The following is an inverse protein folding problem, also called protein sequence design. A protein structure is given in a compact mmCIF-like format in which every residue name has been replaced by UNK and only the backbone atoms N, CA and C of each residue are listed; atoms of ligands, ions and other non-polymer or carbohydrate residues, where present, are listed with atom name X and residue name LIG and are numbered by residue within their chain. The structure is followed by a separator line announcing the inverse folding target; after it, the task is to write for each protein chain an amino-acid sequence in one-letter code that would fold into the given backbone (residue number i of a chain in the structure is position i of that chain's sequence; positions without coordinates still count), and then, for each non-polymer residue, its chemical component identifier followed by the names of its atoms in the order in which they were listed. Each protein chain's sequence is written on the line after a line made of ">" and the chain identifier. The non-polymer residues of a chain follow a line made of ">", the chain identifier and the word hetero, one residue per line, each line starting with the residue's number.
data_IF_268853478120
#
_entry.id   IF_268853478120
#
_cell.length_a   1.000
_cell.length_b   1.000
_cell.length_c   1.000
_cell.angle_alpha   90.00
_cell.angle_beta   90.00
_cell.angle_gamma   90.00
#
_symmetry.space_group_name_H-M   'P 1'
#
loop_
_entity.id
_entity.type
_entity.pdbx_description
1 polymer ?
#
# COMPACT_ATOMS: atom_id res chain seq x y z
N UNK A 1 -47.85 14.28 -44.72
CA UNK A 1 -47.69 13.59 -43.28
C UNK A 1 -48.26 15.10 -42.71
N UNK A 2 -49.31 14.54 -41.76
CA UNK A 2 -50.41 13.51 -41.95
C UNK A 2 -51.89 14.33 -41.42
N UNK A 3 -53.31 13.83 -42.01
CA UNK A 3 -54.64 13.93 -42.04
C UNK A 3 -55.18 13.01 -42.22
N UNK A 4 -54.80 11.33 -41.06
CA UNK A 4 -55.61 10.33 -42.09
C UNK A 4 -57.07 10.47 -42.20
N UNK A 5 -57.49 10.81 -43.38
CA UNK A 5 -58.59 10.57 -43.46
C UNK A 5 -59.42 9.66 -43.28
N UNK A 6 -60.24 9.69 -41.77
CA UNK A 6 -60.92 8.42 -41.27
C UNK A 6 -61.89 9.20 -40.57
N UNK A 7 -62.81 9.62 -40.82
CA UNK A 7 -64.23 9.04 -40.62
C UNK A 7 -65.22 9.81 -41.75
N UNK A 8 -65.61 9.29 -43.09
CA UNK A 8 -66.34 9.81 -43.75
C UNK A 8 -67.63 8.89 -43.60
N UNK A 9 -68.08 8.79 -43.18
CA UNK A 9 -69.65 8.74 -44.02
C UNK A 9 -70.73 9.44 -44.30
N UNK A 10 -70.62 10.34 -44.95
CA UNK A 10 -71.52 11.92 -45.28
C UNK A 10 -72.32 11.60 -45.63
N UNK A 11 -73.82 11.24 -45.08
CA UNK A 11 -74.95 11.58 -46.01
C UNK A 11 -75.45 12.77 -45.92
N UNK A 12 -75.08 14.10 -47.00
CA UNK A 12 -75.27 15.09 -47.23
C UNK A 12 -77.07 15.15 -47.72
N UNK A 13 -77.72 15.04 -47.20
CA UNK A 13 -78.84 15.55 -47.31
C UNK A 13 -78.97 16.96 -47.98
N UNK A 14 -79.09 17.11 -49.33
CA UNK A 14 -79.37 18.17 -50.05
C UNK A 14 -80.85 18.75 -50.00
N UNK A 15 -82.03 19.06 -49.11
CA UNK A 15 -83.02 19.70 -49.37
C UNK A 15 -82.72 21.05 -48.32
N UNK A 16 -82.97 22.41 -49.15
CA UNK A 16 -82.64 23.50 -48.53
C UNK A 16 -81.34 23.60 -47.96
N UNK A 17 -80.41 24.35 -48.76
CA UNK A 17 -79.00 25.55 -48.52
C UNK A 17 -78.62 24.75 -47.12
N UNK A 18 -78.88 23.80 -46.06
CA UNK A 18 -78.39 23.38 -45.22
C UNK A 18 -77.03 22.28 -45.03
N UNK A 19 -76.10 22.20 -44.61
CA UNK A 19 -75.62 20.70 -44.73
C UNK A 19 -75.63 20.37 -43.47
N UNK A 20 -76.09 19.10 -43.32
CA UNK A 20 -76.27 18.53 -42.09
C UNK A 20 -75.12 17.48 -42.04
N UNK A 21 -74.49 16.73 -40.82
CA UNK A 21 -73.23 16.12 -41.06
C UNK A 21 -74.01 15.29 -40.09
N UNK A 22 -73.91 13.48 -40.49
CA UNK A 22 -74.11 12.41 -39.54
C UNK A 22 -72.73 11.78 -39.52
N UNK A 23 -72.30 11.57 -38.22
CA UNK A 23 -71.14 11.59 -37.32
C UNK A 23 -71.13 10.21 -36.64
N UNK A 24 -70.25 9.12 -37.32
CA UNK A 24 -69.76 8.37 -36.69
C UNK A 24 -69.91 7.74 -35.37
N UNK A 25 -70.26 7.10 -34.87
CA UNK A 25 -70.38 6.62 -33.15
C UNK A 25 -68.99 7.42 -32.36
N UNK A 26 -69.33 8.10 -31.73
CA UNK A 26 -68.21 8.91 -30.50
C UNK A 26 -67.53 9.78 -31.30
N UNK A 27 -67.94 10.62 -32.63
CA UNK A 27 -67.31 11.76 -32.98
C UNK A 27 -68.94 12.86 -33.08
N UNK A 28 -68.30 14.24 -32.83
CA UNK A 28 -69.39 14.93 -33.45
C UNK A 28 -68.92 16.22 -33.80
N UNK A 29 -69.79 17.41 -33.83
CA UNK A 29 -69.69 18.59 -34.75
C UNK A 29 -68.90 19.34 -33.65
N UNK A 30 -68.23 20.24 -34.07
CA UNK A 30 -67.25 21.39 -33.20
C UNK A 30 -68.35 22.38 -32.32
N UNK A 31 -68.77 22.86 -33.81
CA UNK A 31 -70.17 24.08 -33.68
C UNK A 31 -70.92 23.05 -34.91
N UNK A 32 -72.17 24.30 -35.22
CA UNK A 32 -73.28 23.99 -36.42
C UNK A 32 -72.59 24.36 -37.70
N UNK A 33 -71.59 25.15 -37.12
CA UNK A 33 -71.32 25.67 -39.10
C UNK A 33 -69.45 24.94 -38.65
N UNK A 34 -69.23 23.83 -38.57
CA UNK A 34 -68.20 23.14 -38.67
C UNK A 34 -67.81 22.03 -39.64
N UNK A 35 -67.04 21.97 -40.84
CA UNK A 35 -67.20 21.58 -41.72
C UNK A 35 -66.75 19.98 -41.22
N UNK A 36 -67.62 19.23 -40.89
CA UNK A 36 -67.19 17.78 -40.59
C UNK A 36 -66.96 17.27 -38.83
N UNK A 37 -67.14 16.09 -38.57
CA UNK A 37 -67.10 15.41 -37.39
C UNK A 37 -65.88 15.14 -36.44
N UNK A 38 -65.31 16.67 -35.90
CA UNK A 38 -63.72 16.65 -35.88
C UNK A 38 -63.48 16.32 -34.45
N UNK A 39 -64.70 16.50 -33.08
CA UNK A 39 -64.50 16.11 -32.26
C UNK A 39 -64.85 14.70 -31.47
N UNK A 40 -63.80 14.25 -30.62
CA UNK A 40 -64.00 12.95 -29.80
C UNK A 40 -65.14 13.23 -28.88
N UNK A 41 -65.89 11.95 -28.82
CA UNK A 41 -66.93 11.81 -27.74
C UNK A 41 -66.44 10.70 -26.71
N UNK A 42 -65.34 11.03 -25.58
CA UNK A 42 -65.27 10.23 -24.42
C UNK A 42 -66.73 9.90 -23.44
N UNK A 43 -67.15 8.98 -23.38
CA UNK A 43 -67.96 8.08 -22.34
C UNK A 43 -68.30 9.22 -20.88
N UNK A 44 -66.73 9.04 -20.65
CA UNK A 44 -66.50 9.30 -19.17
C UNK A 44 -65.18 10.33 -19.58
N UNK A 45 -65.31 11.32 -18.82
CA UNK A 45 -64.59 13.01 -18.92
C UNK A 45 -62.92 12.26 -18.63
N UNK A 46 -61.88 12.71 -19.44
CA UNK A 46 -60.94 12.69 -19.43
C UNK A 46 -60.61 13.98 -18.08
N UNK A 47 -59.68 13.37 -17.19
CA UNK A 47 -59.25 13.97 -16.12
C UNK A 47 -58.11 14.87 -15.80
N UNK A 48 -58.25 15.89 -14.89
CA UNK A 48 -56.69 15.83 -14.71
C UNK A 48 -55.94 17.05 -16.53
N UNK A 49 -57.17 17.77 -17.10
CA UNK A 49 -56.89 18.20 -17.93
C UNK A 49 -56.39 17.46 -19.18
N UNK A 50 -56.66 15.92 -19.48
CA UNK A 50 -56.52 15.82 -20.46
C UNK A 50 -57.34 15.77 -21.39
N UNK A 51 -56.76 15.35 -22.88
CA UNK A 51 -57.92 15.86 -23.83
C UNK A 51 -58.20 14.35 -24.51
N UNK A 52 -59.86 14.64 -24.98
CA UNK A 52 -60.34 13.39 -25.75
C UNK A 52 -59.65 13.01 -27.20
N UNK A 53 -59.30 12.39 -27.96
CA UNK A 53 -58.26 12.36 -28.69
C UNK A 53 -59.01 11.35 -29.60
N UNK A 54 -59.30 10.82 -29.61
CA UNK A 54 -60.70 9.59 -30.24
C UNK A 54 -61.42 9.00 -28.78
N UNK A 55 -62.53 8.20 -29.69
CA UNK A 55 -63.57 7.80 -28.99
C UNK A 55 -63.12 7.30 -27.84
N UNK A 56 -63.71 7.19 -26.32
CA UNK A 56 -63.06 6.79 -25.12
C UNK A 56 -61.46 6.62 -24.63
N UNK A 57 -60.59 7.66 -25.85
CA UNK A 57 -59.34 7.59 -25.93
C UNK A 57 -59.03 8.82 -25.03
N UNK A 58 -58.40 8.83 -24.18
CA UNK A 58 -58.08 10.40 -23.19
C UNK A 58 -56.33 10.52 -23.68
N UNK A 59 -55.74 11.39 -24.19
CA UNK A 59 -54.48 12.37 -24.33
C UNK A 59 -54.06 13.10 -22.86
N UNK A 60 -53.14 12.18 -22.16
CA UNK A 60 -53.10 12.70 -20.64
C UNK A 60 -51.72 13.60 -20.91
N UNK A 61 -51.84 14.56 -19.58
CA UNK A 61 -50.61 15.73 -19.56
C UNK A 61 -49.66 14.88 -19.09
N UNK A 62 -48.25 15.48 -18.62
CA UNK A 62 -47.80 14.76 -18.05
C UNK A 62 -47.45 15.32 -16.49
N UNK A 63 -47.35 13.56 -16.35
CA UNK A 63 -47.61 13.44 -14.75
C UNK A 63 -49.25 12.15 -14.39
N UNK A 64 -49.66 11.95 -15.73
CA UNK A 64 -50.81 11.62 -15.34
C UNK A 64 -51.05 10.31 -16.48
N UNK A 65 -51.58 9.18 -16.01
CA UNK A 65 -51.77 8.20 -16.75
C UNK A 65 -53.13 7.24 -16.46
N UNK A 66 -53.56 6.25 -17.12
CA UNK A 66 -54.80 5.78 -16.96
C UNK A 66 -55.78 6.25 -17.92
N UNK A 67 -56.92 5.61 -17.99
CA UNK A 67 -57.81 5.66 -19.58
C UNK A 67 -58.35 6.92 -19.56
N UNK A 68 -58.80 7.51 -18.66
CA UNK A 68 -59.50 8.57 -18.04
C UNK A 68 -58.03 9.53 -17.60
N UNK A 69 -57.29 9.70 -17.61
CA UNK A 69 -55.96 9.80 -16.89
C UNK A 69 -56.05 10.40 -15.64
N UNK A 70 -56.63 9.39 -14.61
CA UNK A 70 -57.02 9.11 -13.22
C UNK A 70 -56.01 8.96 -13.05
N UNK A 71 -55.26 8.45 -12.61
CA UNK A 71 -53.83 7.55 -12.44
C UNK A 71 -52.91 8.78 -12.60
N UNK A 72 -52.22 9.41 -11.03
CA UNK A 72 -51.04 10.29 -10.98
C UNK A 72 -50.06 9.21 -11.06
N UNK A 73 -49.54 9.48 -12.05
CA UNK A 73 -48.20 9.09 -13.24
C UNK A 73 -46.68 9.02 -12.27
N UNK A 74 -47.19 10.55 -11.15
CA UNK A 74 -45.76 10.64 -10.71
C UNK A 74 -45.64 9.92 -9.34
N UNK A 75 -45.78 8.25 -9.68
CA UNK A 75 -45.45 7.51 -8.70
C UNK A 75 -44.15 7.04 -8.65
N UNK A 76 -43.39 8.20 -7.96
CA UNK A 76 -42.19 8.52 -7.60
C UNK A 76 -42.27 7.84 -5.98
N UNK A 77 -43.03 6.72 -5.92
CA UNK A 77 -43.10 6.04 -5.12
C UNK A 77 -42.38 4.53 -5.12
N UNK A 78 -40.98 4.58 -4.19
CA UNK A 78 -40.33 4.04 -3.59
C UNK A 78 -41.18 3.03 -2.63
N UNK A 79 -41.16 1.53 -3.27
CA UNK A 79 -41.25 0.11 -2.00
C UNK A 79 -41.03 1.11 -0.07
N UNK A 80 -39.88 1.37 -0.47
CA UNK A 80 -39.15 1.65 1.06
C UNK A 80 -38.86 3.36 0.59
N UNK A 81 -38.74 3.89 1.48
CA UNK A 81 -38.77 5.52 1.93
C UNK A 81 -37.49 5.89 1.12
N UNK A 82 -36.71 6.45 0.25
CA UNK A 82 -35.23 7.09 0.61
C UNK A 82 -34.82 7.37 1.53
N UNK A 83 -33.64 7.23 2.21
CA UNK A 83 -33.13 7.78 3.18
C UNK A 83 -32.18 8.90 2.71
N UNK A 84 -31.83 9.76 4.04
CA UNK A 84 -30.70 10.77 3.60
C UNK A 84 -30.78 11.80 2.54
N UNK A 85 -32.03 12.11 2.61
CA UNK A 85 -32.12 13.36 1.12
C UNK A 85 -32.27 12.96 0.15
N UNK A 86 -32.29 11.40 -0.16
CA UNK A 86 -32.64 10.82 -1.39
C UNK A 86 -33.95 10.99 -2.16
N UNK A 87 -33.94 11.30 -3.52
CA UNK A 87 -35.42 11.77 -4.02
C UNK A 87 -35.63 10.08 -4.86
N UNK A 88 -36.63 9.44 -4.79
CA UNK A 88 -37.43 8.67 -5.35
C UNK A 88 -38.07 8.96 -6.61
N UNK A 89 -37.52 8.51 -7.84
CA UNK A 89 -37.40 8.85 -9.46
C UNK A 89 -37.74 7.19 -9.91
N UNK A 90 -39.43 7.11 -10.40
CA UNK A 90 -39.92 6.33 -10.76
C UNK A 90 -39.37 4.79 -10.18
N UNK A 91 -39.73 4.66 -8.85
CA UNK A 91 -39.36 3.83 -8.25
C UNK A 91 -37.57 3.18 -7.80
N UNK A 92 -37.25 4.26 -8.13
CA UNK A 92 -35.62 3.62 -7.64
C UNK A 92 -34.95 4.92 -6.77
N UNK A 93 -34.59 4.95 -5.44
CA UNK A 93 -33.67 6.19 -4.85
C UNK A 93 -32.67 6.34 -5.54
N UNK A 94 -32.67 8.02 -5.98
CA UNK A 94 -31.80 8.84 -6.57
C UNK A 94 -30.91 9.48 -5.02
N UNK A 95 -29.88 9.18 -4.78
CA UNK A 95 -29.06 9.29 -3.62
C UNK A 95 -28.70 10.81 -3.62
N UNK A 96 -28.58 11.55 -2.84
CA UNK A 96 -27.50 12.49 -2.73
C UNK A 96 -25.70 12.32 -2.77
N UNK A 97 -24.86 12.90 -3.00
CA UNK A 97 -23.73 13.10 -3.35
C UNK A 97 -23.11 12.82 -1.99
N UNK A 98 -22.54 11.39 -1.75
CA UNK A 98 -21.70 11.01 -0.46
C UNK A 98 -22.40 10.20 0.36
N UNK A 99 -24.26 9.12 -0.58
CA UNK A 99 -24.69 8.37 0.28
C UNK A 99 -24.82 7.51 -1.42
N UNK A 100 -24.97 5.87 -0.80
CA UNK A 100 -25.63 4.99 -1.41
C UNK A 100 -26.39 4.07 -0.85
N UNK A 101 -26.43 2.44 -1.31
CA UNK A 101 -27.32 2.03 -1.52
C UNK A 101 -28.71 2.20 -2.34
N UNK A 102 -29.44 0.62 -1.85
CA UNK A 102 -31.02 0.49 -2.74
C UNK A 102 -31.86 1.97 -2.40
N UNK A 103 -31.94 2.01 -0.89
CA UNK A 103 -32.66 3.32 0.03
C UNK A 103 -32.00 4.12 0.30
N UNK A 104 -30.46 4.35 -0.37
CA UNK A 104 -29.54 5.61 0.19
C UNK A 104 -29.45 5.58 1.48
N UNK A 105 -29.38 4.66 2.50
CA UNK A 105 -29.05 3.87 3.17
C UNK A 105 -27.56 3.77 4.14
N UNK A 106 -26.73 3.64 2.90
CA UNK A 106 -25.35 3.91 3.03
C UNK A 106 -23.98 5.14 2.83
N UNK A 107 -23.74 5.62 3.67
CA UNK A 107 -22.68 6.74 4.47
C UNK A 107 -21.58 6.42 3.26
N UNK A 108 -21.15 6.42 2.20
CA UNK A 108 -19.98 6.45 1.43
C UNK A 108 -19.01 7.13 2.21
N UNK A 109 -19.06 8.23 2.39
CA UNK A 109 -18.26 8.60 3.31
C UNK A 109 -17.42 8.48 4.90
N UNK A 110 -18.52 7.71 5.25
CA UNK A 110 -18.47 6.65 6.64
C UNK A 110 -17.45 5.74 6.20
N UNK A 111 -16.56 5.43 7.18
CA UNK A 111 -15.48 3.97 7.16
C UNK A 111 -16.47 2.73 7.50
N UNK A 112 -16.46 2.29 6.67
CA UNK A 112 -17.91 0.94 6.86
C UNK A 112 -17.16 -0.03 5.78
N UNK A 113 -16.07 -1.10 5.51
CA UNK A 113 -15.51 -2.18 5.20
C UNK A 113 -16.16 -3.59 5.58
N UNK A 114 -17.38 -4.05 5.11
CA UNK A 114 -18.07 -5.67 5.55
C UNK A 114 -17.08 -6.39 5.07
N UNK A 115 -15.68 -5.98 4.67
CA UNK A 115 -15.26 -7.36 4.71
C UNK A 115 -13.66 -7.10 5.35
N UNK A 116 -13.56 -5.88 6.23
CA UNK A 116 -12.20 -5.34 6.41
C UNK A 116 -11.25 -5.08 5.71
N UNK A 117 -10.19 -4.64 6.12
CA UNK A 117 -9.04 -4.07 5.57
C UNK A 117 -7.98 -5.34 6.01
N UNK A 118 -6.99 -5.59 4.77
CA UNK A 118 -6.15 -6.98 5.30
C UNK A 118 -4.97 -6.40 5.70
N UNK A 119 -3.61 -6.92 6.39
CA UNK A 119 -2.13 -6.18 6.22
C UNK A 119 -2.14 -5.08 6.79
N UNK A 120 -3.21 -5.31 7.91
CA UNK A 120 -3.21 -3.68 8.70
C UNK A 120 -3.41 -2.44 7.87
N UNK A 121 -4.02 -2.41 6.70
CA UNK A 121 -4.97 -1.16 6.25
C UNK A 121 -5.92 -0.73 6.93
N UNK A 122 -6.47 0.58 6.85
CA UNK A 122 -7.49 1.25 7.20
C UNK A 122 -8.60 1.75 6.52
N UNK A 123 -9.89 1.42 7.52
CA UNK A 123 -11.33 1.35 6.64
C UNK A 123 -10.51 2.89 6.63
N UNK A 124 -10.94 3.49 5.64
CA UNK A 124 -10.98 5.49 5.73
C UNK A 124 -12.84 5.70 5.16
N UNK A 125 -13.37 4.93 3.99
CA UNK A 125 -14.42 5.13 3.63
C UNK A 125 -15.40 3.97 3.49
N UNK A 126 -16.19 4.12 2.71
CA UNK A 126 -16.91 2.93 2.28
C UNK A 126 -16.15 1.88 1.49
N UNK A 127 -16.31 0.88 1.87
CA UNK A 127 -15.85 -0.33 1.09
C UNK A 127 -13.60 0.27 0.50
N UNK A 128 -13.86 1.22 1.14
CA UNK A 128 -12.11 1.98 0.59
C UNK A 128 -11.36 1.74 1.92
N UNK A 129 -10.20 1.18 1.50
CA UNK A 129 -9.08 0.59 2.28
C UNK A 129 -8.25 1.68 2.02
N UNK A 130 -7.59 2.38 3.11
CA UNK A 130 -6.36 2.97 2.68
C UNK A 130 -5.15 2.33 3.02
N UNK A 131 -3.92 1.23 2.76
CA UNK A 131 -3.36 0.35 2.92
C UNK A 131 -2.34 0.63 3.33
N UNK A 132 -1.47 -0.11 4.29
CA UNK A 132 0.26 0.12 4.93
C UNK A 132 1.17 -0.10 3.69
N UNK A 133 2.07 0.61 3.67
CA UNK A 133 3.20 0.71 2.93
C UNK A 133 3.76 -0.77 2.68
N UNK A 134 3.86 -1.04 1.65
CA UNK A 134 4.25 -2.55 0.57
C UNK A 134 2.94 -2.99 0.45
N UNK A 135 1.67 -2.48 0.41
CA UNK A 135 0.45 -3.46 0.06
C UNK A 135 -1.06 -2.72 -1.08
N UNK A 136 -1.23 -3.24 -1.85
CA UNK A 136 -2.13 -2.83 -2.60
C UNK A 136 -2.94 -3.57 -2.67
N UNK A 137 -4.13 -2.95 -3.36
CA UNK A 137 -5.52 -3.53 -3.77
C UNK A 137 -7.11 -2.51 -3.09
N UNK A 138 -8.25 -3.32 -3.63
CA UNK A 138 -9.11 -2.29 -2.73
C UNK A 138 -9.58 -2.69 -1.48
N UNK A 139 -8.98 -4.25 -0.80
CA UNK A 139 -8.87 -4.35 1.04
C UNK A 139 -7.29 -4.86 1.67
N UNK A 140 -6.48 -4.37 0.73
CA UNK A 140 -4.77 -4.43 1.06
C UNK A 140 -4.79 -5.76 0.79
N UNK A 141 -5.24 -6.45 0.47
CA UNK A 141 -4.81 -8.02 0.16
C UNK A 141 -3.63 -8.73 -0.86
N UNK A 142 -3.05 -7.48 -1.57
CA UNK A 142 -1.93 -7.93 -2.64
C UNK A 142 -0.63 -7.19 -2.22
N UNK A 143 -0.09 -7.80 -1.89
CA UNK A 143 1.67 -7.69 -1.64
C UNK A 143 2.06 -6.68 -3.05
N UNK A 144 3.06 -6.17 -2.71
CA UNK A 144 3.52 -5.09 -3.69
C UNK A 144 4.93 -5.51 -3.79
N UNK A 145 5.24 -5.87 -5.57
CA UNK A 145 6.53 -6.34 -5.11
C UNK A 145 7.63 -5.35 -5.89
N UNK A 146 7.96 -4.93 -4.40
CA UNK A 146 8.75 -3.96 -4.16
C UNK A 146 10.70 -3.99 -5.45
N UNK A 147 10.78 -5.72 -5.49
CA UNK A 147 11.72 -5.89 -6.53
C UNK A 147 11.50 -5.41 -8.05
N UNK A 148 10.34 -5.45 -8.59
CA UNK A 148 10.19 -5.36 -9.99
C UNK A 148 9.35 -3.62 -10.28
N UNK A 149 9.25 -3.09 -9.05
CA UNK A 149 8.83 -1.76 -9.17
C UNK A 149 9.07 -0.78 -8.90
N UNK A 150 10.09 -1.04 -7.96
CA UNK A 150 11.37 0.21 -6.89
C UNK A 150 12.92 -0.28 -7.43
N UNK A 151 12.78 -1.72 -7.48
CA UNK A 151 14.07 -1.50 -7.69
C UNK A 151 15.20 -1.69 -6.71
N UNK A 152 14.81 -1.68 -5.62
CA UNK A 152 15.30 -0.92 -4.60
C UNK A 152 17.01 -1.55 -3.92
N UNK A 153 17.80 -2.90 -4.63
CA UNK A 153 18.83 -3.64 -4.31
C UNK A 153 19.72 -3.31 -5.57
N UNK A 154 21.20 -3.44 -5.12
CA UNK A 154 21.80 -3.15 -5.43
C UNK A 154 22.04 -4.42 -6.66
N UNK A 155 21.93 -5.41 -6.10
CA UNK A 155 22.07 -6.88 -6.55
C UNK A 155 20.97 -7.75 -6.38
N UNK A 156 21.23 -8.68 -5.55
CA UNK A 156 19.95 -9.61 -5.78
C UNK A 156 18.55 -8.93 -4.60
N UNK A 157 17.40 -9.03 -5.16
CA UNK A 157 16.60 -8.74 -4.70
C UNK A 157 15.52 -10.07 -4.44
N UNK A 158 14.86 -9.79 -3.05
CA UNK A 158 13.66 -10.77 -2.59
C UNK A 158 12.68 -10.08 -1.94
N UNK A 159 11.31 -10.34 -3.33
CA UNK A 159 10.31 -10.01 -2.16
C UNK A 159 9.52 -10.67 -1.08
N UNK A 160 9.39 -9.78 -0.35
CA UNK A 160 8.62 -10.36 1.22
C UNK A 160 6.91 -9.82 1.48
N UNK A 161 6.05 -10.67 2.07
CA UNK A 161 5.01 -9.68 2.22
C UNK A 161 5.39 -8.56 3.04
N UNK A 162 4.88 -7.63 2.09
CA UNK A 162 4.95 -5.72 2.76
C UNK A 162 6.33 -5.55 2.85
N UNK A 163 7.18 -6.11 2.26
CA UNK A 163 8.50 -5.56 2.11
C UNK A 163 9.49 -6.55 1.21
N UNK A 164 10.86 -6.00 1.20
CA UNK A 164 11.79 -6.53 0.48
C UNK A 164 13.16 -7.08 0.93
N UNK A 165 13.87 -8.05 0.94
CA UNK A 165 15.31 -8.19 1.08
C UNK A 165 16.29 -7.97 -0.06
N UNK A 166 17.76 -6.99 0.27
CA UNK A 166 18.87 -7.42 -0.79
C UNK A 166 19.46 -8.57 0.02
N UNK A 167 19.97 -8.86 -0.93
CA UNK A 167 20.89 -10.21 -0.68
C UNK A 167 22.28 -9.37 -1.64
N UNK A 168 23.78 -9.67 -1.57
CA UNK A 168 24.70 -9.01 -2.05
C UNK A 168 25.44 -10.15 -3.07
N UNK A 169 26.00 -10.62 -3.84
CA UNK A 169 26.70 -11.19 -4.65
C UNK A 169 28.15 -11.82 -4.02
N UNK A 170 28.54 -13.01 -4.10
CA UNK A 170 30.12 -13.35 -3.64
C UNK A 170 31.09 -12.11 -3.27
N UNK A 171 32.22 -12.04 -2.49
CA UNK A 171 32.57 -10.93 -2.21
C UNK A 171 32.14 -9.25 -1.75
N UNK A 172 31.24 -9.10 -1.86
CA UNK A 172 30.15 -8.21 -1.34
C UNK A 172 29.71 -8.33 -0.39
N UNK A 173 29.11 -7.25 0.76
CA UNK A 173 29.14 -6.82 1.52
C UNK A 173 27.65 -5.91 2.05
N UNK A 174 26.38 -6.22 2.72
CA UNK A 174 25.22 -5.23 2.27
C UNK A 174 25.67 -4.27 3.19
N UNK A 175 25.38 -3.25 2.81
CA UNK A 175 25.63 -1.86 3.44
C UNK A 175 24.55 -1.92 4.61
N UNK A 176 24.60 -1.04 5.74
CA UNK A 176 23.47 -0.50 6.32
C UNK A 176 22.45 0.11 6.18
N UNK A 177 22.46 0.99 4.98
CA UNK A 177 21.15 1.00 4.12
C UNK A 177 19.90 -0.05 3.77
N UNK A 178 20.60 -1.24 4.22
CA UNK A 178 19.98 -2.80 3.81
C UNK A 178 19.64 -2.88 2.43
N UNK A 179 20.14 -2.26 1.54
CA UNK A 179 20.04 -1.81 -0.23
C UNK A 179 21.64 -2.26 -1.15
N UNK A 180 22.80 -1.10 -0.23
CA UNK A 180 23.27 -1.06 -0.93
C UNK A 180 24.55 -2.64 -0.84
N UNK A 181 25.79 -2.62 -2.20
CA UNK A 181 26.87 -3.86 -2.11
C UNK A 181 28.06 -2.95 -2.49
N UNK A 182 29.21 -3.46 -1.20
CA UNK A 182 30.33 -2.88 -1.30
C UNK A 182 31.35 -3.84 -0.94
N UNK A 183 32.69 -3.84 -1.43
CA UNK A 183 33.53 -4.66 -1.10
C UNK A 183 34.03 -4.50 0.23
N UNK A 184 34.33 -5.34 1.02
CA UNK A 184 34.93 -5.33 2.03
C UNK A 184 36.46 -4.52 1.60
N UNK A 185 36.42 -3.06 2.18
CA UNK A 185 37.78 -2.54 2.18
C UNK A 185 37.53 -1.32 0.99
N UNK A 186 36.14 -0.86 0.31
CA UNK A 186 36.13 -0.06 0.04
C UNK A 186 35.28 1.33 -0.08
N UNK A 187 35.55 1.64 1.24
CA UNK A 187 34.71 2.58 2.22
C UNK A 187 35.98 3.88 2.13
N UNK A 188 35.73 5.26 1.88
CA UNK A 188 36.71 6.18 1.42
C UNK A 188 36.86 6.85 2.61
N UNK A 189 36.57 6.67 3.81
CA UNK A 189 36.63 7.32 5.16
C UNK A 189 37.76 6.61 6.36
N UNK A 190 37.73 4.82 6.08
CA UNK A 190 38.50 4.25 7.19
C UNK A 190 39.58 3.81 6.94
N UNK A 191 40.41 4.69 5.93
CA UNK A 191 41.92 3.61 5.77
C UNK A 191 42.80 4.65 7.42
N UNK A 192 42.06 5.32 7.82
CA UNK A 192 43.09 5.63 9.36
C UNK A 192 42.70 4.76 11.05
N UNK A 193 41.49 3.88 10.39
CA UNK A 193 41.44 2.85 11.85
C UNK A 193 41.51 1.54 11.37
N UNK A 194 41.37 0.80 10.54
CA UNK A 194 41.88 -0.12 10.02
C UNK A 194 43.56 -0.80 10.39
N UNK A 195 44.11 0.73 9.81
CA UNK A 195 45.75 0.16 9.79
C UNK A 195 46.03 0.14 11.51
N UNK A 196 45.20 0.33 12.74
CA UNK A 196 45.90 -0.42 13.47
C UNK A 196 45.88 -1.10 14.14
N UNK A 197 44.42 -2.18 13.51
CA UNK A 197 44.15 -3.36 13.79
C UNK A 197 45.25 -4.27 12.70
N UNK A 198 45.24 -3.87 11.85
CA UNK A 198 46.59 -4.85 10.65
C UNK A 198 47.79 -4.52 11.53
N UNK A 199 48.34 -3.54 11.68
CA UNK A 199 49.73 -3.31 12.58
C UNK A 199 49.73 -4.11 13.59
N UNK A 200 48.39 -4.49 14.33
CA UNK A 200 48.16 -5.18 15.81
C UNK A 200 48.49 -6.99 15.50
N UNK A 201 47.85 -7.03 14.31
CA UNK A 201 48.46 -8.20 14.18
C UNK A 201 49.47 -9.02 13.35
N UNK A 202 49.79 -8.05 12.48
CA UNK A 202 51.38 -8.32 12.70
C UNK A 202 52.31 -8.59 13.45
N UNK A 203 52.31 -7.37 14.24
CA UNK A 203 52.89 -7.56 15.71
C UNK A 203 52.99 -8.96 16.68
N UNK A 204 51.43 -9.37 16.63
CA UNK A 204 51.13 -10.27 17.72
C UNK A 204 51.86 -12.01 17.01
N UNK A 205 51.96 -11.58 15.56
CA UNK A 205 52.41 -12.79 14.69
C UNK A 205 54.21 -13.10 14.73
N UNK A 206 54.65 -11.99 14.97
CA UNK A 206 56.28 -11.53 15.28
C UNK A 206 56.11 -11.99 16.56
N UNK A 207 55.67 -12.31 17.60
CA UNK A 207 55.85 -12.04 19.35
C UNK A 207 55.19 -14.02 19.01
N UNK A 208 54.44 -14.47 18.79
CA UNK A 208 54.46 -15.87 18.33
C UNK A 208 55.09 -16.66 18.01
N UNK A 209 56.10 -16.19 16.31
CA UNK A 209 57.10 -16.61 16.12
C UNK A 209 58.07 -16.09 16.55
N UNK A 210 58.58 -15.42 17.40
CA UNK A 210 59.70 -15.58 18.04
C UNK A 210 59.79 -16.67 19.70
N UNK A 211 58.65 -16.47 20.39
CA UNK A 211 58.53 -17.52 21.15
C UNK A 211 58.25 -18.70 20.79
N UNK A 212 58.00 -19.11 19.30
CA UNK A 212 58.24 -20.22 19.09
C UNK A 212 59.85 -20.88 18.56
N UNK A 213 60.50 -20.31 18.09
CA UNK A 213 61.76 -20.07 17.82
C UNK A 213 62.94 -20.35 19.38
N UNK A 214 62.16 -19.52 19.91
CA UNK A 214 62.80 -19.14 21.74
C UNK A 214 63.06 -20.70 22.26
N UNK A 215 61.99 -21.74 21.95
CA UNK A 215 62.32 -22.80 22.71
C UNK A 215 63.60 -23.94 22.04
N UNK A 216 63.47 -23.15 20.61
CA UNK A 216 64.79 -23.99 19.82
C UNK A 216 66.14 -23.84 19.96
N UNK A 217 66.76 -22.33 20.00
CA UNK A 217 67.83 -22.09 20.86
C UNK A 217 68.13 -21.63 22.03
N UNK A 218 69.19 -21.27 22.41
CA UNK A 218 69.73 -20.66 23.80
C UNK A 218 69.52 -19.02 23.74
N UNK A 219 68.43 -18.69 24.03
CA UNK A 219 67.91 -17.54 23.94
C UNK A 219 68.36 -16.35 25.05
N UNK A 220 69.39 -15.18 24.89
CA UNK A 220 69.85 -14.25 25.26
C UNK A 220 69.06 -13.98 26.73
N UNK A 221 69.27 -13.44 27.49
CA UNK A 221 68.97 -12.75 28.48
C UNK A 221 68.24 -11.22 27.85
N UNK A 222 69.06 -10.55 27.29
CA UNK A 222 68.16 -9.76 26.51
C UNK A 222 67.58 -9.59 25.56
N UNK A 223 67.26 -10.72 24.94
CA UNK A 223 66.08 -10.90 24.21
C UNK A 223 64.60 -11.54 25.03
N UNK A 224 65.49 -11.91 25.94
CA UNK A 224 63.79 -11.93 27.09
C UNK A 224 63.73 -11.02 27.24
N UNK A 225 64.33 -10.01 27.82
CA UNK A 225 63.94 -8.54 28.17
C UNK A 225 62.88 -8.20 26.79
N UNK A 226 63.71 -7.97 25.81
CA UNK A 226 63.04 -7.47 24.94
C UNK A 226 61.76 -8.27 24.57
N UNK A 227 61.44 -8.98 24.10
CA UNK A 227 60.13 -9.67 24.51
C UNK A 227 59.07 -9.34 25.16
N UNK A 228 59.75 -9.36 26.55
CA UNK A 228 58.80 -8.53 27.43
C UNK A 228 58.47 -7.03 27.62
N UNK A 229 59.25 -6.23 27.10
CA UNK A 229 58.84 -5.07 26.47
C UNK A 229 58.29 -4.96 25.73
N UNK A 230 57.87 -5.18 24.47
CA UNK A 230 57.26 -5.71 23.07
C UNK A 230 55.69 -6.12 23.47
N UNK A 231 55.40 -6.99 24.21
CA UNK A 231 54.40 -7.20 25.05
C UNK A 231 53.84 -6.73 25.65
N UNK A 232 54.58 -5.71 26.92
CA UNK A 232 53.96 -4.73 27.52
C UNK A 232 52.91 -3.78 26.43
N UNK A 233 54.09 -2.99 25.88
CA UNK A 233 53.54 -1.97 24.73
C UNK A 233 52.32 -2.55 23.91
N UNK A 234 52.34 -4.33 23.47
CA UNK A 234 51.35 -4.84 22.92
C UNK A 234 49.82 -4.63 23.80
N UNK A 235 49.98 -5.02 24.90
CA UNK A 235 48.67 -5.00 25.86
C UNK A 235 48.43 -3.50 26.24
N UNK A 236 49.22 -2.83 26.26
CA UNK A 236 48.75 -1.09 26.48
C UNK A 236 47.95 -0.83 25.21
N UNK A 237 48.33 -1.56 23.72
CA UNK A 237 47.68 -0.82 22.80
C UNK A 237 46.34 -1.73 22.39
N UNK A 238 46.38 -2.94 23.04
CA UNK A 238 45.12 -3.42 23.35
C UNK A 238 43.86 -3.19 23.68
N UNK A 239 44.56 -2.11 25.25
CA UNK A 239 44.06 -1.58 26.15
C UNK A 239 43.49 -0.81 25.63
N UNK A 240 43.79 0.22 24.97
CA UNK A 240 43.55 2.05 24.62
C UNK A 240 42.50 1.82 23.24
N UNK A 241 42.50 0.51 22.52
CA UNK A 241 41.46 0.19 21.50
C UNK A 241 40.10 -0.65 22.26
N UNK A 242 40.38 -1.52 23.46
CA UNK A 242 39.20 -1.30 23.57
C UNK A 242 38.47 -0.64 24.60
N UNK A 243 39.28 0.34 25.41
CA UNK A 243 38.55 1.61 25.79
C UNK A 243 37.52 2.32 24.78
N UNK A 244 38.44 2.45 23.51
CA UNK A 244 37.73 3.46 22.61
C UNK A 244 36.37 2.41 21.92
N UNK A 245 36.60 1.24 21.72
CA UNK A 245 35.31 0.68 21.16
C UNK A 245 34.07 0.84 22.23
N UNK A 246 34.63 0.89 23.71
CA UNK A 246 33.88 0.85 24.68
C UNK A 246 33.09 2.23 24.86
N UNK A 247 33.68 3.28 24.33
CA UNK A 247 33.32 5.32 24.19
C UNK A 247 32.26 5.04 23.21
N UNK A 248 32.09 4.41 21.77
CA UNK A 248 31.35 4.30 20.96
C UNK A 248 30.09 3.33 21.27
N UNK A 249 30.12 2.55 22.37
CA UNK A 249 29.09 0.87 22.22
C UNK A 249 28.12 2.17 23.31
N UNK A 250 28.73 3.59 23.95
CA UNK A 250 27.30 3.84 24.68
C UNK A 250 26.60 4.49 23.94
N UNK A 251 26.74 5.02 22.16
CA UNK A 251 26.21 5.58 21.27
C UNK A 251 25.56 4.68 20.31
N UNK A 252 24.30 4.16 20.48
CA UNK A 252 23.28 3.25 20.28
C UNK A 252 23.60 3.31 19.02
N UNK A 253 23.91 3.20 18.01
CA UNK A 253 23.37 3.05 16.32
C UNK A 253 24.09 2.09 15.95
N UNK A 254 25.44 1.55 15.87
CA UNK A 254 26.08 0.44 15.52
C UNK A 254 26.13 -1.07 15.83
N UNK A 255 25.50 -1.49 16.75
CA UNK A 255 25.95 -2.96 17.40
C UNK A 255 26.28 -4.16 17.05
N UNK A 256 26.51 -3.94 15.92
CA UNK A 256 26.48 -5.39 15.17
C UNK A 256 28.12 -5.36 14.97
N UNK A 257 28.66 -4.09 13.82
CA UNK A 257 29.94 -4.50 13.90
C UNK A 257 31.02 -3.86 15.05
N UNK A 258 30.33 -3.15 15.79
CA UNK A 258 31.32 -2.98 17.19
C UNK A 258 30.89 -4.64 18.23
N UNK A 259 30.29 -5.31 18.05
CA UNK A 259 30.37 -6.72 18.90
C UNK A 259 31.91 -7.49 17.91
N UNK A 260 31.11 -7.58 16.98
CA UNK A 260 32.25 -8.13 15.91
C UNK A 260 33.98 -7.91 16.30
N UNK A 261 34.27 -6.39 15.99
CA UNK A 261 35.25 -5.95 16.54
C UNK A 261 35.46 -5.65 17.68
N UNK A 262 34.83 -5.95 18.75
CA UNK A 262 35.27 -6.22 20.15
C UNK A 262 35.92 -7.41 20.65
N UNK A 263 34.70 -8.43 20.08
CA UNK A 263 35.14 -9.80 20.59
C UNK A 263 36.85 -10.28 19.38
N UNK A 264 37.21 -9.81 18.34
CA UNK A 264 38.50 -9.77 18.11
C UNK A 264 39.43 -8.90 18.90
N UNK A 265 39.37 -8.36 19.52
CA UNK A 265 39.78 -7.45 20.49
C UNK A 265 40.27 -8.16 21.92
N UNK A 266 39.27 -8.76 21.79
CA UNK A 266 39.12 -9.94 23.03
C UNK A 266 39.83 -11.04 23.25
N UNK A 267 39.30 -11.63 21.99
CA UNK A 267 40.50 -12.92 21.40
C UNK A 267 42.01 -12.62 21.45
N UNK A 268 41.94 -11.68 21.04
CA UNK A 268 43.80 -10.47 20.72
C UNK A 268 44.48 -10.42 22.53
N UNK A 269 43.10 -10.18 23.48
CA UNK A 269 43.96 -9.77 24.93
C UNK A 269 44.49 -11.49 25.28
N UNK A 270 43.17 -12.45 25.10
CA UNK A 270 43.40 -13.77 25.70
C UNK A 270 44.98 -14.68 25.08
N UNK A 271 44.80 -14.06 23.78
CA UNK A 271 46.37 -14.52 23.01
C UNK A 271 47.64 -14.17 23.85
N UNK A 272 47.57 -12.70 23.92
CA UNK A 272 48.56 -11.48 24.76
C UNK A 272 48.71 -12.49 26.07
N UNK A 273 48.07 -12.33 27.00
CA UNK A 273 47.80 -13.37 28.17
C UNK A 273 48.43 -14.72 28.32
N UNK A 274 47.95 -15.61 27.67
CA UNK A 274 49.08 -16.73 26.89
C UNK A 274 50.42 -16.38 26.84
N UNK A 275 50.34 -15.89 25.75
CA UNK A 275 51.95 -15.40 25.70
C UNK A 275 52.73 -15.08 26.92
N UNK A 276 52.31 -13.94 27.74
CA UNK A 276 52.95 -13.68 29.17
C UNK A 276 52.95 -14.72 29.61
N UNK A 277 51.90 -15.28 29.86
CA UNK A 277 52.63 -16.75 30.79
C UNK A 277 53.53 -18.07 30.31
N UNK A 278 53.39 -17.85 28.86
CA UNK A 278 54.39 -18.69 28.32
C UNK A 278 55.34 -18.38 28.10
N UNK A 279 56.03 -16.53 28.14
CA UNK A 279 57.08 -15.61 28.70
C UNK A 279 57.41 -15.75 30.08
N UNK A 280 56.79 -15.93 31.54
CA UNK A 280 56.74 -16.41 32.91
C UNK A 280 57.65 -17.96 33.04
N UNK A 281 57.17 -18.42 32.56
CA UNK A 281 58.08 -19.94 32.30
C UNK A 281 58.74 -19.78 31.29
N UNK A 282 59.76 -19.35 30.90
CA UNK A 282 60.78 -19.26 29.40
C UNK A 282 61.44 -19.09 30.80
N UNK A 283 61.36 -17.61 31.23
CA UNK A 283 62.19 -16.35 32.39
C UNK A 283 62.74 -17.45 33.34
N UNK A 284 61.54 -18.01 34.01
CA UNK A 284 62.21 -18.77 35.18
C UNK A 284 63.33 -19.87 34.49
N UNK A 285 63.08 -20.59 33.44
CA UNK A 285 64.31 -21.92 33.04
C UNK A 285 65.45 -20.77 32.51
N UNK A 286 65.30 -19.76 32.20
CA UNK A 286 66.65 -18.66 31.66
C UNK A 286 67.39 -18.76 32.88
N UNK A 287 66.86 -18.53 34.34
CA UNK A 287 67.29 -18.42 35.51
C UNK A 287 67.99 -18.79 36.28
N UNK A 288 67.52 -20.37 35.94
CA UNK A 288 67.79 -21.82 36.43
C UNK A 288 69.01 -22.11 35.77
N UNK A 289 69.08 -22.01 34.78
CA UNK A 289 70.35 -22.54 33.89
C UNK A 289 69.77 -23.96 33.15
N UNK A 290 68.78 -24.22 33.41
CA UNK A 290 67.85 -25.38 32.76
C UNK A 290 67.31 -25.30 31.40
N UNK A 291 67.14 -26.09 30.37
CA UNK A 291 66.68 -26.61 28.81
C UNK A 291 65.15 -26.55 29.55
N UNK A 292 64.88 -25.73 29.47
CA UNK A 292 63.34 -25.74 28.80
C UNK A 292 62.72 -27.10 27.71
N UNK A 293 61.64 -27.89 28.41
CA UNK A 293 60.90 -28.45 27.34
C UNK A 293 59.49 -27.82 27.75
#
# INVERSE_FOLDING_TARGET
>A
LVYETHYKDVITTRNSNEVTYSCCPGWTQVTNQSHGCNKAICTKPCLNGGKCVKPDLCACLQGFSGQQCEVISDESVCNKPCQNGGKCLHGVCSCVKGFGGQECEIDLNAPHCARGCENGGTCVRHEVCRCTKGFTGRYCEQDVDECKEEKPCDHICYNTPGSYRCQCKEDFILQKDGQSCRKDGDDGGLEAKDLEFELLDKRLLKLETMMDESHKNDISKNDVQNLYRDMNFLSSDITQLKNKINEVENYKEDMYIFKNRLSSVEKKTEKVDELILKYEKLRKCAFYNKICL
#
